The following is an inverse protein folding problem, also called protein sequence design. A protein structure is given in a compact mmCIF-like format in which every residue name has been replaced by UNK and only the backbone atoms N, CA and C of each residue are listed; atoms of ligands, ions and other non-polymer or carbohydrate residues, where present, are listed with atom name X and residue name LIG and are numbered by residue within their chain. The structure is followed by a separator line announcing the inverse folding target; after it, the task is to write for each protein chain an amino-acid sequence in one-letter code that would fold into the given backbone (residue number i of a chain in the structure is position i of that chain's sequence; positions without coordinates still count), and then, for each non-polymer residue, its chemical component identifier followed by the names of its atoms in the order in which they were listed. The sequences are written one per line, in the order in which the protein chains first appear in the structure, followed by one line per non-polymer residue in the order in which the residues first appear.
data_IF_497200690390
#
_entry.id   IF_497200690390
#
_cell.length_a   1.000
_cell.length_b   1.000
_cell.length_c   1.000
_cell.angle_alpha   90.00
_cell.angle_beta   90.00
_cell.angle_gamma   90.00
#
_symmetry.space_group_name_H-M   'P 1'
#
loop_
_entity.id
_entity.type
_entity.pdbx_description
1 polymer ?
#
# COMPACT_ATOMS: atom_id res chain seq x y z
N UNK A 1 0.46 -7.90 15.70
CA UNK A 1 1.32 -8.24 15.08
C UNK A 1 2.23 -6.90 14.57
N UNK A 2 1.40 -6.36 13.74
CA UNK A 2 2.62 -5.08 12.77
C UNK A 2 3.32 -4.20 13.56
N UNK A 3 3.83 -4.58 14.46
CA UNK A 3 4.58 -3.46 15.77
C UNK A 3 6.19 -3.18 14.52
N UNK A 4 6.69 -2.14 14.90
CA UNK A 4 7.92 -1.72 14.19
C UNK A 4 8.70 -2.13 15.13
N UNK A 5 8.56 -2.04 16.06
CA UNK A 5 9.41 -2.90 17.48
C UNK A 5 10.40 -3.58 17.32
N UNK A 6 11.69 -3.71 17.67
CA UNK A 6 12.80 -4.98 17.26
C UNK A 6 12.55 -5.20 15.86
N UNK A 7 12.26 -4.15 15.17
CA UNK A 7 12.85 -4.85 13.47
C UNK A 7 11.11 -6.05 13.30
N UNK A 8 10.41 -5.49 13.14
CA UNK A 8 9.10 -6.41 13.01
C UNK A 8 9.26 -8.11 14.12
N UNK A 9 9.69 -8.08 15.45
CA UNK A 9 10.47 -9.32 15.34
C UNK A 9 9.18 -10.48 15.51
N UNK A 10 7.28 -9.94 16.25
CA UNK A 10 6.42 -10.40 16.16
C UNK A 10 5.91 -10.36 15.30
N UNK A 11 5.66 -9.90 13.87
CA UNK A 11 5.37 -9.95 12.97
C UNK A 11 6.20 -11.05 12.16
N UNK A 12 7.63 -11.21 11.99
CA UNK A 12 9.14 -12.22 11.51
C UNK A 12 8.60 -13.15 12.66
N UNK A 13 7.78 -13.17 14.18
CA UNK A 13 7.61 -14.68 14.64
C UNK A 13 6.39 -15.50 14.03
N UNK A 14 5.34 -14.73 13.47
CA UNK A 14 4.51 -14.88 12.99
C UNK A 14 4.26 -15.49 11.80
N UNK A 15 4.78 -14.72 10.55
CA UNK A 15 5.66 -15.20 9.52
C UNK A 15 6.45 -17.10 9.44
N UNK A 16 7.44 -17.16 10.32
CA UNK A 16 7.67 -18.00 10.04
C UNK A 16 6.88 -19.19 10.58
N UNK A 17 5.99 -19.12 11.39
CA UNK A 17 5.05 -20.12 11.06
C UNK A 17 3.69 -20.63 10.38
N UNK A 18 3.88 -19.93 9.15
CA UNK A 18 3.02 -19.55 8.08
C UNK A 18 3.49 -20.99 6.68
N UNK A 19 3.01 -21.67 6.62
CA UNK A 19 3.43 -22.66 4.98
C UNK A 19 1.96 -21.86 3.94
N UNK A 20 3.30 -21.37 2.70
CA UNK A 20 2.46 -21.19 1.43
C UNK A 20 0.94 -21.51 0.87
N UNK A 21 0.48 -20.68 0.81
CA UNK A 21 1.07 -19.15 -0.09
C UNK A 21 0.25 -18.30 0.75
N UNK A 22 1.10 -17.11 1.05
CA UNK A 22 1.34 -16.38 1.67
C UNK A 22 1.57 -14.87 0.75
N UNK A 23 0.71 -13.50 1.42
CA UNK A 23 1.60 -12.61 0.81
C UNK A 23 2.37 -11.68 2.13
N UNK A 24 3.51 -11.97 2.36
CA UNK A 24 3.87 -11.18 3.44
C UNK A 24 4.26 -9.41 3.24
N UNK A 25 4.06 -8.41 3.78
CA UNK A 25 4.72 -7.36 4.52
C UNK A 25 5.89 -7.11 3.66
N UNK A 26 6.27 -6.59 2.31
CA UNK A 26 7.11 -6.52 1.76
C UNK A 26 7.90 -5.55 1.74
N UNK A 27 7.70 -4.27 2.81
CA UNK A 27 8.76 -3.48 3.54
C UNK A 27 9.23 -4.10 4.41
N UNK A 28 9.21 -5.12 4.95
CA UNK A 28 9.94 -5.93 6.55
C UNK A 28 11.43 -6.66 5.08
N UNK A 29 11.45 -7.50 4.37
CA UNK A 29 12.88 -7.68 3.26
C UNK A 29 13.63 -6.68 2.78
N UNK A 30 12.33 -5.63 1.98
CA UNK A 30 12.85 -4.29 1.34
C UNK A 30 14.28 -3.91 2.93
N UNK A 31 13.45 -3.59 4.20
CA UNK A 31 14.36 -2.75 5.16
C UNK A 31 15.67 -3.58 5.33
N UNK A 32 15.61 -4.91 5.32
CA UNK A 32 16.59 -6.22 5.79
C UNK A 32 17.64 -5.93 4.60
N UNK A 33 17.42 -5.82 3.31
CA UNK A 33 18.23 -5.51 2.05
C UNK A 33 18.94 -4.63 1.97
N UNK A 34 18.42 -3.30 2.53
CA UNK A 34 18.71 -1.74 2.82
C UNK A 34 19.68 -2.07 3.61
N UNK A 35 19.77 -2.39 4.73
CA UNK A 35 20.44 -2.75 6.04
C UNK A 35 21.50 -3.53 5.57
N UNK A 36 21.15 -4.46 4.90
CA UNK A 36 22.60 -5.38 4.55
C UNK A 36 23.18 -4.60 3.50
N UNK A 37 22.79 -3.70 2.71
CA UNK A 37 23.36 -2.66 1.49
C UNK A 37 24.39 -1.86 2.35
N UNK A 38 23.44 -0.76 2.93
CA UNK A 38 24.26 0.16 3.64
C UNK A 38 25.17 -0.14 4.70
N UNK A 39 25.03 -1.44 5.29
CA UNK A 39 26.11 -1.62 6.51
C UNK A 39 27.24 -2.44 5.98
N UNK A 40 27.23 -3.01 5.07
CA UNK A 40 28.64 -3.44 4.81
C UNK A 40 29.01 -3.27 2.97
N UNK A 41 30.56 -3.24 2.91
CA UNK A 41 30.75 -2.77 1.15
C UNK A 41 31.18 -3.96 0.51
N UNK A 42 30.45 -3.99 -0.82
CA UNK A 42 30.16 -4.64 -1.65
C UNK A 42 32.12 -5.07 -1.99
N UNK A 43 33.19 -4.70 -1.53
CA UNK A 43 34.30 -4.89 -1.88
C UNK A 43 34.99 -4.30 -0.55
N UNK A 44 35.73 -5.19 0.00
CA UNK A 44 36.85 -5.39 0.97
C UNK A 44 38.55 -5.35 0.37
N UNK A 45 39.49 -4.56 0.47
CA UNK A 45 40.69 -4.81 -0.24
C UNK A 45 40.70 -5.20 -1.19
N UNK A 46 39.96 -4.65 -2.26
CA UNK A 46 39.68 -4.90 -3.94
C UNK A 46 39.09 -6.18 -4.26
N UNK A 47 38.76 -7.35 -3.15
CA UNK A 47 38.09 -8.29 -3.24
C UNK A 47 36.79 -8.06 -3.21
N UNK A 48 35.87 -8.99 -3.60
CA UNK A 48 34.53 -8.89 -3.28
C UNK A 48 33.65 -9.82 -2.32
N UNK A 49 33.18 -8.71 -1.32
CA UNK A 49 32.71 -9.56 0.10
C UNK A 49 31.29 -10.68 -0.16
N UNK A 50 31.76 -11.71 -0.69
CA UNK A 50 30.86 -12.65 -0.78
C UNK A 50 30.01 -12.61 0.46
N UNK A 51 30.10 -12.56 1.68
CA UNK A 51 29.66 -12.28 3.23
C UNK A 51 28.14 -11.34 2.64
N UNK A 52 28.19 -10.49 2.50
CA UNK A 52 27.37 -9.27 2.30
C UNK A 52 26.29 -9.97 1.10
N UNK A 53 26.56 -10.35 0.05
CA UNK A 53 25.99 -11.37 -1.17
C UNK A 53 25.09 -12.81 -0.62
N UNK A 54 25.67 -13.15 0.26
CA UNK A 54 25.32 -14.13 0.73
C UNK A 54 23.76 -13.97 1.68
N UNK A 55 24.29 -13.02 2.45
CA UNK A 55 22.77 -12.31 2.99
C UNK A 55 21.82 -11.75 2.47
N UNK A 56 21.93 -11.60 1.25
CA UNK A 56 21.08 -10.46 0.49
C UNK A 56 20.19 -11.77 0.19
N UNK A 57 21.14 -13.12 -0.60
CA UNK A 57 20.64 -14.17 -1.28
C UNK A 57 19.81 -14.69 -0.23
N UNK A 58 20.12 -14.89 1.12
CA UNK A 58 19.29 -15.07 2.09
C UNK A 58 17.90 -14.45 2.03
N UNK A 59 17.38 -13.02 2.11
CA UNK A 59 16.54 -12.68 2.38
C UNK A 59 15.48 -13.26 0.87
N UNK A 60 15.66 -13.19 -0.17
CA UNK A 60 15.39 -13.47 -1.27
C UNK A 60 15.24 -14.89 -1.43
N UNK A 61 15.38 -15.66 -0.89
CA UNK A 61 15.30 -17.32 -0.65
C UNK A 61 14.19 -17.07 0.32
N UNK A 62 13.96 -16.25 1.48
CA UNK A 62 13.20 -16.40 2.35
C UNK A 62 11.90 -16.15 1.96
N UNK A 63 12.48 -14.93 0.74
CA UNK A 63 10.75 -14.13 0.35
C UNK A 63 10.20 -15.19 -0.89
N UNK A 64 11.04 -15.67 -1.39
CA UNK A 64 10.62 -16.78 -2.54
C UNK A 64 9.54 -17.80 -2.18
N UNK A 65 9.98 -18.52 -1.11
CA UNK A 65 8.96 -19.62 0.06
C UNK A 65 7.60 -19.33 0.34
N UNK A 66 7.16 -17.61 0.25
CA UNK A 66 6.20 -17.25 0.38
C UNK A 66 5.26 -17.71 -1.09
N UNK A 67 5.64 -17.62 -2.04
CA UNK A 67 5.03 -17.95 -3.51
C UNK A 67 5.50 -19.11 -4.01
N UNK A 68 6.12 -20.23 -3.31
CA UNK A 68 6.36 -21.49 -3.49
C UNK A 68 5.04 -22.32 -3.71
N UNK A 69 4.06 -22.13 -3.56
CA UNK A 69 2.70 -22.45 -3.51
C UNK A 69 1.66 -21.61 -4.37
N UNK A 70 1.16 -21.75 -5.21
CA UNK A 70 -0.52 -21.15 -5.58
C UNK A 70 -1.61 -20.89 -4.67
N UNK A 71 -2.08 -19.23 -4.50
CA UNK A 71 -3.50 -19.69 -4.12
C UNK A 71 -4.64 -20.56 -5.03
N UNK A 72 -5.52 -21.41 -4.50
CA UNK A 72 -6.18 -21.92 -5.02
C UNK A 72 -7.80 -21.00 -4.46
N UNK A 73 -8.00 -19.94 -5.22
CA UNK A 73 -9.18 -19.02 -4.91
C UNK A 73 -9.93 -19.70 -5.78
N UNK A 74 -11.05 -20.35 -5.19
CA UNK A 74 -12.63 -21.15 -5.43
C UNK A 74 -13.30 -19.77 -5.67
N UNK A 75 -13.92 -19.64 -6.46
CA UNK A 75 -14.79 -18.50 -7.00
C UNK A 75 -14.88 -18.09 -8.76
N UNK A 76 -15.63 -18.25 -9.72
CA UNK A 76 -15.38 -16.93 -10.14
C UNK A 76 -16.05 -15.99 -9.70
N UNK A 77 -14.84 -14.92 -10.10
CA UNK A 77 -14.91 -13.58 -9.37
C UNK A 77 -15.63 -13.25 -10.82
N UNK A 78 -16.80 -12.26 -10.11
CA UNK A 78 -17.58 -11.87 -11.40
C UNK A 78 -16.43 -10.63 -11.84
N UNK A 79 -16.45 -10.88 -13.00
CA UNK A 79 -15.76 -9.94 -13.92
C UNK A 79 -15.50 -8.26 -13.49
N UNK A 80 -16.52 -7.88 -13.26
CA UNK A 80 -16.99 -6.65 -12.93
C UNK A 80 -16.55 -6.47 -11.19
N UNK A 81 -15.95 -6.87 -10.52
CA UNK A 81 -15.51 -6.65 -9.41
C UNK A 81 -13.78 -6.64 -9.71
N UNK A 82 -13.16 -7.58 -10.41
CA UNK A 82 -11.42 -7.37 -10.89
C UNK A 82 -11.54 -5.96 -11.10
N UNK A 83 -12.80 -5.65 -12.55
CA UNK A 83 -12.64 -4.38 -13.07
C UNK A 83 -12.61 -3.12 -12.38
N UNK A 84 -13.68 -3.36 -10.82
CA UNK A 84 -14.00 -2.15 -10.04
C UNK A 84 -12.34 -2.04 -9.40
N UNK A 85 -11.64 -3.13 -9.39
CA UNK A 85 -10.50 -3.06 -7.85
C UNK A 85 -8.87 -2.52 -9.06
N UNK A 86 -9.46 -2.72 -10.45
CA UNK A 86 -8.04 -2.34 -11.06
C UNK A 86 -8.44 -0.58 -11.50
N UNK A 87 -9.92 -0.49 -11.41
CA UNK A 87 -10.05 1.20 -11.57
C UNK A 87 -10.14 2.02 -10.73
N UNK A 88 -10.08 1.49 -9.46
CA UNK A 88 -9.76 2.22 -7.79
C UNK A 88 -8.88 3.18 -7.93
N UNK A 89 -9.62 4.29 -7.88
CA UNK A 89 -8.29 5.61 -7.60
C UNK A 89 -8.25 5.76 -6.14
N UNK A 90 -7.80 5.65 -5.54
CA UNK A 90 -7.36 5.94 -4.23
C UNK A 90 -7.17 7.53 -4.11
N UNK A 91 -8.10 7.89 -2.49
CA UNK A 91 -8.11 9.49 -2.71
C UNK A 91 -6.69 9.59 -1.60
N UNK A 92 -5.89 10.50 -2.15
CA UNK A 92 -4.54 11.54 -1.99
C UNK A 92 -5.12 11.16 -0.25
N UNK A 93 -3.98 11.23 0.59
CA UNK A 93 -3.71 11.02 2.08
C UNK A 93 -4.10 13.20 2.18
N UNK A 94 -4.05 13.93 1.51
CA UNK A 94 -4.45 15.35 2.36
C UNK A 94 -6.09 15.46 2.24
N UNK A 95 -6.42 14.43 0.92
CA UNK A 95 -8.06 14.63 0.76
C UNK A 95 -8.60 13.72 2.02
N UNK A 96 -7.80 12.72 1.95
CA UNK A 96 -8.56 11.78 2.68
C UNK A 96 -8.96 12.22 4.47
N UNK A 97 -7.73 13.17 4.65
CA UNK A 97 -7.29 14.01 6.19
C UNK A 97 -9.10 15.09 5.79
N UNK A 98 -9.05 15.86 4.56
CA UNK A 98 -10.29 16.95 4.61
C UNK A 98 -11.43 16.67 4.82
N UNK A 99 -11.54 15.67 4.26
CA UNK A 99 -13.02 15.08 4.15
C UNK A 99 -13.03 14.30 5.60
N UNK A 100 -12.15 13.85 6.45
CA UNK A 100 -12.43 13.82 7.63
C UNK A 100 -13.01 14.23 8.65
N UNK A 101 -12.44 15.53 8.44
CA UNK A 101 -12.56 16.85 8.92
C UNK A 101 -13.95 17.26 8.81
N UNK A 102 -14.61 17.13 7.40
CA UNK A 102 -15.78 17.12 7.38
C UNK A 102 -16.50 16.63 8.06
N UNK A 103 -16.72 15.12 8.52
CA UNK A 103 -17.43 14.08 8.82
C UNK A 103 -17.39 14.43 10.19
N UNK A 104 -16.19 14.55 10.95
CA UNK A 104 -15.97 14.51 12.31
C UNK A 104 -14.97 16.34 12.71
N UNK A 105 -15.75 16.72 12.87
CA UNK A 105 -15.26 18.18 12.90
C UNK A 105 -14.11 18.64 14.23
N UNK A 106 -12.79 19.14 14.16
CA UNK A 106 -11.87 19.22 15.33
C UNK A 106 -12.70 19.88 16.38
N UNK A 107 -12.21 18.87 17.74
CA UNK A 107 -13.18 19.26 19.29
C UNK A 107 -12.76 21.06 19.47
N UNK A 108 -14.01 21.84 19.53
CA UNK A 108 -13.86 23.25 19.10
C UNK A 108 -13.81 23.76 17.72
N UNK A 109 -13.97 23.69 16.60
CA UNK A 109 -14.67 24.22 15.16
C UNK A 109 -16.33 24.53 15.61
N UNK A 110 -16.26 25.99 15.21
CA UNK A 110 -18.09 26.44 15.08
C UNK A 110 -18.47 25.36 13.79
N UNK A 111 -19.93 24.94 14.62
CA UNK A 111 -20.79 23.87 13.62
C UNK A 111 -20.80 24.56 12.32
N UNK A 112 -21.19 26.39 12.70
CA UNK A 112 -21.10 26.92 11.12
C UNK A 112 -20.13 26.94 10.08
N UNK A 113 -19.29 26.73 10.75
CA UNK A 113 -17.83 26.92 9.78
C UNK A 113 -17.88 25.33 9.43
N UNK A 114 -17.94 24.41 10.02
CA UNK A 114 -17.95 23.22 9.39
C UNK A 114 -18.88 22.86 8.57
N UNK A 115 -20.18 23.41 8.54
CA UNK A 115 -21.56 23.59 7.52
C UNK A 115 -20.79 23.96 6.21
N UNK A 116 -20.54 25.23 6.76
CA UNK A 116 -19.87 26.09 5.31
C UNK A 116 -18.85 25.48 4.63
N UNK A 117 -17.31 24.63 5.19
CA UNK A 117 -16.73 24.30 4.24
C UNK A 117 -17.43 22.75 3.65
N UNK A 118 -18.22 22.01 4.53
CA UNK A 118 -19.10 20.84 3.84
C UNK A 118 -19.48 21.24 2.19
N UNK A 119 -20.31 22.49 2.51
CA UNK A 119 -21.23 22.75 1.34
C UNK A 119 -20.11 23.17 0.56
N UNK A 120 -18.81 24.01 0.43
CA UNK A 120 -17.86 24.29 -0.34
C UNK A 120 -17.69 23.14 -0.89
N UNK A 121 -17.55 22.15 -0.33
CA UNK A 121 -16.91 20.68 -0.93
C UNK A 121 -17.88 20.13 -1.83
N UNK A 122 -18.98 20.12 -1.64
CA UNK A 122 -20.89 19.87 -2.25
C UNK A 122 -20.64 19.98 -3.51
N UNK A 123 -20.17 21.43 -3.77
CA UNK A 123 -20.17 22.19 -5.30
C UNK A 123 -19.38 21.64 -5.57
N UNK A 124 -17.70 21.70 -5.51
CA UNK A 124 -16.64 21.12 -6.06
C UNK A 124 -16.75 19.74 -6.19
N UNK A 125 -17.20 18.99 -5.62
CA UNK A 125 -17.27 17.30 -6.00
C UNK A 125 -18.58 17.34 -7.15
N UNK A 126 -19.78 18.30 -7.38
CA UNK A 126 -20.77 18.54 -8.19
C UNK A 126 -19.77 18.78 -9.73
N UNK A 127 -18.90 19.71 -9.83
CA UNK A 127 -18.57 20.27 -10.72
C UNK A 127 -17.38 19.49 -11.10
N UNK A 128 -16.91 18.82 -10.35
CA UNK A 128 -15.97 17.58 -10.76
C UNK A 128 -16.63 16.35 -11.82
N UNK A 129 -17.82 16.04 -11.33
CA UNK A 129 -18.82 14.77 -11.62
C UNK A 129 -19.22 15.51 -12.73
N UNK A 130 -19.18 16.59 -13.07
CA UNK A 130 -20.38 17.05 -14.10
C UNK A 130 -18.80 16.84 -15.38
N UNK A 131 -17.60 17.39 -15.18
CA UNK A 131 -16.95 17.32 -15.71
C UNK A 131 -16.67 15.95 -15.97
N UNK A 132 -16.28 15.42 -15.39
CA UNK A 132 -16.02 13.56 -15.78
C UNK A 132 -17.98 13.00 -16.39
N UNK A 133 -18.62 13.71 -16.05
CA UNK A 133 -19.79 13.08 -16.85
C UNK A 133 -19.26 13.55 -18.52
N UNK A 134 -19.16 14.55 -18.83
CA UNK A 134 -19.53 15.40 -20.30
C UNK A 134 -18.00 14.24 -20.87
N UNK A 135 -16.95 14.06 -20.06
CA UNK A 135 -15.48 13.45 -20.66
C UNK A 135 -15.97 12.12 -21.48
N UNK A 136 -16.78 11.64 -20.18
CA UNK A 136 -17.07 9.93 -20.43
C UNK A 136 -18.57 10.09 -21.80
N UNK A 137 -19.16 11.36 -22.21
CA UNK A 137 -20.08 11.31 -23.12
C UNK A 137 -19.45 11.45 -24.53
N UNK A 138 -18.57 12.49 -24.77
CA UNK A 138 -17.43 11.98 -25.36
C UNK A 138 -16.77 11.14 -25.93
N UNK A 139 -16.37 10.03 -25.10
CA UNK A 139 -15.78 8.81 -25.71
C UNK A 139 -16.83 8.22 -25.97
N UNK A 140 -18.31 8.23 -25.53
CA UNK A 140 -18.72 7.08 -25.90
C UNK A 140 -19.69 7.75 -27.57
N UNK A 141 -19.67 9.13 -27.57
CA UNK A 141 -19.91 9.89 -29.11
C UNK A 141 -19.16 9.69 -30.00
N UNK A 142 -18.00 8.65 -30.66
CA UNK A 142 -17.12 8.65 -31.35
C UNK A 142 -17.51 6.72 -31.41
#
# INVERSE_FOLDING_TARGET
IMSHRSKYAAYRAYLKGIIPPCVPYIGVPLSDLTFIDDGNDSFTDGKLNFAKFRMMSQVVENFQLAQEIDYSLSSPHEASFEQALLEYEPLSIDQAHQYSKLVEPSSGEDPEDAMTNLLKLYDETQKELALAREEIKKLKGG
#
